data_IF_169756288111
#
_entry.id   IF_169756288111
#
_cell.length_a   1.000
_cell.length_b   1.000
_cell.length_c   1.000
_cell.angle_alpha   90.00
_cell.angle_beta   90.00
_cell.angle_gamma   90.00
#
_symmetry.space_group_name_H-M   'P 1'
#
loop_
_entity.id
_entity.type
_entity.pdbx_description
1 polymer ?
#
# COMPACT_ATOMS: atom_id res chain seq x y z
N UNK A 1 19.98 -4.77 -2.25
CA UNK A 1 19.63 -4.82 -3.47
C UNK A 1 20.49 -4.09 -4.40
N UNK A 2 20.00 -3.52 -6.04
CA UNK A 2 20.72 -3.57 -7.01
C UNK A 2 19.85 -2.75 -7.64
N UNK A 3 19.95 -1.77 -8.51
CA UNK A 3 18.81 -1.15 -9.19
C UNK A 3 19.36 -0.65 -10.30
N UNK A 4 18.62 -0.44 -11.59
CA UNK A 4 18.47 0.12 -12.89
C UNK A 4 17.82 1.08 -12.46
N UNK A 5 18.40 2.08 -13.22
CA UNK A 5 17.09 3.33 -12.67
C UNK A 5 17.43 4.65 -14.45
N UNK A 6 16.00 5.18 -15.10
CA UNK A 6 15.86 6.17 -16.09
C UNK A 6 15.73 7.75 -15.12
N UNK A 7 16.78 8.77 -15.11
CA UNK A 7 16.44 9.81 -14.36
C UNK A 7 16.02 10.70 -16.01
N UNK A 8 14.62 12.05 -15.92
CA UNK A 8 14.74 12.86 -16.69
C UNK A 8 15.53 14.32 -16.24
N UNK A 9 16.24 14.50 -17.17
CA UNK A 9 16.85 16.20 -16.51
C UNK A 9 15.95 16.83 -16.95
N UNK A 10 16.60 18.01 -16.25
CA UNK A 10 16.25 19.90 -16.48
C UNK A 10 15.00 19.90 -17.85
N UNK A 11 15.99 19.36 -18.88
CA UNK A 11 16.25 20.07 -20.23
C UNK A 11 15.29 18.82 -21.21
N UNK A 12 14.50 17.79 -20.49
CA UNK A 12 13.84 16.53 -21.01
C UNK A 12 14.54 15.58 -21.29
N UNK A 13 15.77 15.57 -21.26
CA UNK A 13 16.96 14.80 -21.88
C UNK A 13 16.48 13.12 -20.44
N UNK A 14 16.93 12.06 -21.32
CA UNK A 14 16.99 11.00 -20.62
C UNK A 14 18.34 9.93 -20.04
N UNK A 15 18.75 10.03 -18.99
CA UNK A 15 19.86 9.41 -18.64
C UNK A 15 19.71 8.34 -17.65
N UNK A 16 20.41 6.72 -18.33
CA UNK A 16 20.24 5.43 -17.58
C UNK A 16 21.51 5.31 -16.60
N UNK A 17 21.44 4.93 -15.64
CA UNK A 17 22.41 3.98 -15.05
C UNK A 17 22.24 3.23 -13.74
N UNK A 18 22.97 2.28 -13.29
CA UNK A 18 22.54 1.72 -11.82
C UNK A 18 23.41 1.73 -10.83
N UNK A 19 22.74 1.24 -9.95
CA UNK A 19 23.45 1.54 -8.65
C UNK A 19 23.09 0.65 -7.33
N UNK A 20 23.37 0.22 -6.45
CA UNK A 20 22.95 -0.39 -5.19
C UNK A 20 22.69 0.81 -4.15
N UNK A 21 22.43 1.78 -4.37
CA UNK A 21 21.85 3.11 -3.39
C UNK A 21 21.01 4.12 -4.36
N UNK A 22 20.25 3.97 -4.37
CA UNK A 22 19.17 4.98 -5.68
C UNK A 22 18.93 6.00 -5.18
N UNK A 23 18.52 6.43 -3.78
CA UNK A 23 18.19 8.02 -3.09
C UNK A 23 19.67 9.00 -3.38
N UNK A 24 20.39 7.93 -2.53
CA UNK A 24 21.98 8.74 -2.54
C UNK A 24 22.34 9.16 -3.87
N UNK A 25 22.08 8.22 -4.69
CA UNK A 25 22.70 8.37 -6.34
C UNK A 25 22.18 9.91 -6.96
N UNK A 26 20.57 9.54 -6.90
CA UNK A 26 19.43 10.86 -7.33
C UNK A 26 19.91 12.20 -6.64
N UNK A 27 20.40 11.79 -5.15
CA UNK A 27 20.79 13.42 -4.90
C UNK A 27 22.45 13.99 -5.28
N UNK A 28 22.94 12.53 -5.13
CA UNK A 28 24.54 13.00 -6.11
C UNK A 28 24.22 13.70 -7.55
N UNK A 29 23.10 13.06 -7.92
CA UNK A 29 23.16 13.94 -9.43
C UNK A 29 22.56 15.17 -9.35
N UNK A 30 21.95 15.58 -8.80
CA UNK A 30 21.27 16.59 -8.37
C UNK A 30 21.93 17.58 -7.02
N UNK A 31 23.52 17.28 -6.99
CA UNK A 31 24.70 18.32 -6.18
C UNK A 31 25.16 18.27 -7.23
N UNK A 32 25.39 18.24 -8.31
CA UNK A 32 26.26 18.20 -9.96
C UNK A 32 27.66 17.42 -9.90
N UNK A 33 27.63 16.21 -8.65
CA UNK A 33 28.41 15.15 -8.41
C UNK A 33 28.06 13.89 -9.19
N UNK A 34 27.20 13.71 -9.77
CA UNK A 34 26.80 12.55 -10.49
C UNK A 34 27.62 12.73 -12.01
N UNK A 35 27.45 11.93 -13.00
CA UNK A 35 27.52 11.28 -13.59
C UNK A 35 28.30 12.86 -15.14
N UNK A 36 29.40 12.90 -15.78
CA UNK A 36 29.80 13.83 -16.72
C UNK A 36 28.50 14.37 -17.23
N UNK A 37 27.11 13.70 -17.98
CA UNK A 37 26.26 13.30 -18.74
C UNK A 37 25.17 14.88 -18.37
N UNK A 38 25.17 14.25 -16.37
CA UNK A 38 23.76 15.13 -15.99
C UNK A 38 24.36 16.50 -15.27
N UNK A 39 25.96 16.44 -15.09
CA UNK A 39 26.31 17.44 -14.64
C UNK A 39 25.74 19.06 -15.42
N UNK A 40 25.26 19.71 -14.97
CA UNK A 40 24.83 21.26 -15.71
C UNK A 40 23.40 20.89 -16.43
N UNK A 41 22.81 19.37 -16.27
CA UNK A 41 21.30 19.20 -16.58
C UNK A 41 20.39 19.15 -15.57
N UNK A 42 20.61 19.32 -14.20
CA UNK A 42 19.89 19.24 -12.99
C UNK A 42 18.91 20.59 -12.93
N UNK A 43 17.82 20.47 -12.24
CA UNK A 43 17.77 18.91 -11.33
C UNK A 43 16.67 18.29 -11.89
N UNK A 44 17.84 16.59 -11.57
CA UNK A 44 17.24 15.65 -12.02
C UNK A 44 15.92 14.92 -11.52
N UNK A 45 15.09 14.19 -12.28
CA UNK A 45 13.77 13.46 -11.68
C UNK A 45 14.08 11.58 -11.85
N UNK A 46 13.61 11.17 -10.99
CA UNK A 46 13.63 9.34 -11.08
C UNK A 46 12.66 9.49 -11.60
N UNK A 47 12.42 8.67 -12.60
CA UNK A 47 11.43 8.68 -13.84
C UNK A 47 11.22 6.78 -13.78
N UNK A 48 11.88 6.33 -13.62
CA UNK A 48 11.69 5.17 -13.78
C UNK A 48 13.03 4.16 -12.61
N UNK A 49 12.45 2.63 -12.27
CA UNK A 49 13.47 1.84 -11.64
C UNK A 49 13.17 0.77 -11.93
N UNK A 50 14.46 -0.42 -11.97
CA UNK A 50 14.02 -2.20 -11.61
C UNK A 50 15.16 -2.35 -10.78
N UNK A 51 14.63 -3.32 -9.69
CA UNK A 51 15.27 -3.83 -8.62
C UNK A 51 15.62 -5.61 -9.40
N UNK A 52 17.01 -5.60 -9.10
CA UNK A 52 17.65 -6.86 -9.29
C UNK A 52 18.67 -7.60 -8.06
N UNK A 53 18.85 -8.90 -7.95
CA UNK A 53 19.84 -9.26 -7.02
C UNK A 53 21.14 -9.08 -7.35
N UNK A 54 21.11 -8.83 -8.43
CA UNK A 54 22.74 -9.13 -8.26
C UNK A 54 23.31 -7.73 -9.16
N UNK A 55 24.71 -7.36 -9.30
CA UNK A 55 25.25 -6.05 -9.57
C UNK A 55 25.23 -6.29 -11.21
N UNK A 56 25.53 -7.38 -11.66
CA UNK A 56 25.54 -8.34 -12.99
C UNK A 56 24.20 -7.64 -13.85
N UNK A 57 22.96 -7.92 -12.63
CA UNK A 57 22.02 -7.95 -13.81
C UNK A 57 21.51 -6.60 -14.49
N UNK A 58 22.18 -5.98 -12.95
CA UNK A 58 21.32 -4.61 -13.15
C UNK A 58 22.43 -3.61 -14.19
N UNK A 59 23.69 -4.34 -14.22
CA UNK A 59 23.97 -3.79 -15.39
C UNK A 59 24.37 -4.74 -16.71
N UNK A 60 23.86 -5.26 -16.70
CA UNK A 60 23.15 -5.88 -18.45
C UNK A 60 21.88 -5.35 -18.85
N UNK A 61 21.07 -4.86 -17.14
CA UNK A 61 19.93 -4.18 -18.23
C UNK A 61 19.89 -2.86 -18.41
N UNK A 62 20.76 -2.41 -17.77
CA UNK A 62 21.46 -0.81 -17.94
C UNK A 62 21.88 -0.54 -19.33
N UNK A 63 22.62 -1.74 -19.40
CA UNK A 63 23.35 -1.69 -20.92
C UNK A 63 22.18 -1.97 -22.01
N UNK A 64 21.12 -2.50 -21.84
CA UNK A 64 19.69 -3.02 -22.35
C UNK A 64 19.29 -1.74 -22.94
N UNK A 65 18.68 -1.16 -21.38
CA UNK A 65 17.61 0.39 -21.69
C UNK A 65 18.40 1.43 -22.14
N UNK A 66 19.76 1.41 -22.18
CA UNK A 66 20.41 2.32 -22.98
C UNK A 66 20.30 2.83 -24.75
N UNK A 67 20.36 1.15 -25.23
CA UNK A 67 19.97 0.96 -26.40
C UNK A 67 18.34 1.32 -27.14
N UNK A 68 17.59 1.60 -25.98
CA UNK A 68 16.62 1.45 -26.53
C UNK A 68 16.33 3.13 -27.44
N UNK A 69 15.45 2.76 -28.34
CA UNK A 69 14.86 4.59 -28.61
C UNK A 69 14.29 5.07 -27.13
N UNK A 70 13.54 6.74 -27.65
CA UNK A 70 13.48 7.51 -26.59
C UNK A 70 11.82 6.99 -26.11
N UNK A 71 10.88 6.03 -27.31
CA UNK A 71 10.06 6.21 -27.26
C UNK A 71 9.56 5.00 -26.72
N UNK A 72 10.32 3.69 -26.57
CA UNK A 72 10.46 2.74 -25.68
C UNK A 72 10.97 2.89 -24.42
N UNK A 73 11.58 3.77 -23.77
CA UNK A 73 12.24 4.38 -22.88
C UNK A 73 11.04 5.16 -21.96
N UNK A 74 10.08 5.64 -23.07
CA UNK A 74 9.18 6.43 -22.90
C UNK A 74 7.47 5.52 -22.44
N UNK A 75 7.96 4.13 -23.26
CA UNK A 75 7.02 3.02 -22.87
C UNK A 75 7.52 2.46 -21.35
N UNK A 76 8.18 2.43 -21.03
CA UNK A 76 8.62 1.90 -19.78
C UNK A 76 8.59 2.92 -18.57
N UNK A 77 8.17 3.80 -18.85
CA UNK A 77 7.81 5.22 -17.79
C UNK A 77 6.02 5.47 -17.97
N UNK A 78 5.64 4.88 -18.97
CA UNK A 78 4.10 5.45 -19.13
C UNK A 78 3.09 4.28 -18.34
N UNK A 79 2.93 4.64 -17.08
CA UNK A 79 1.88 3.98 -16.51
C UNK A 79 0.58 3.59 -17.63
N UNK A 80 -0.11 2.79 -17.57
CA UNK A 80 -1.02 2.34 -18.28
C UNK A 80 -2.36 2.40 -17.98
N UNK A 81 -2.53 4.40 -18.22
CA UNK A 81 -3.84 5.08 -18.22
C UNK A 81 -4.99 4.31 -18.72
N UNK A 82 -5.84 4.21 -18.30
CA UNK A 82 -7.18 4.20 -19.19
C UNK A 82 -7.54 5.13 -19.53
N UNK A 83 -7.34 6.15 -20.97
CA UNK A 83 -7.83 7.27 -20.68
C UNK A 83 -9.62 7.40 -21.22
N UNK A 84 -10.69 6.10 -21.27
CA UNK A 84 -11.56 6.02 -21.20
C UNK A 84 -12.25 6.24 -19.98
N UNK A 85 -11.77 6.71 -19.03
CA UNK A 85 -12.25 6.96 -17.84
C UNK A 85 -12.32 8.38 -17.35
N UNK A 86 -11.71 9.11 -18.45
CA UNK A 86 -11.58 10.41 -18.34
C UNK A 86 -12.58 10.88 -18.76
N UNK A 87 -13.94 10.37 -19.73
CA UNK A 87 -15.18 11.02 -19.95
C UNK A 87 -15.78 10.55 -18.75
N UNK A 88 -16.01 10.33 -17.64
CA UNK A 88 -16.70 9.68 -16.70
C UNK A 88 -16.86 10.89 -15.83
N UNK A 89 -17.73 11.46 -15.15
CA UNK A 89 -17.67 12.24 -13.89
C UNK A 89 -17.51 11.79 -12.44
N UNK A 90 -17.00 13.40 -11.59
CA UNK A 90 -16.41 12.56 -10.22
C UNK A 90 -17.25 11.78 -9.85
N UNK A 91 -18.35 11.74 -9.72
CA UNK A 91 -19.42 10.69 -9.14
C UNK A 91 -19.51 9.42 -9.83
N UNK A 92 -19.87 9.15 -11.23
CA UNK A 92 -19.51 7.88 -11.10
C UNK A 92 -18.00 7.03 -11.65
N UNK A 93 -17.01 7.93 -11.05
CA UNK A 93 -15.98 7.40 -10.48
C UNK A 93 -15.36 7.09 -9.72
N UNK A 94 -16.20 7.76 -8.08
CA UNK A 94 -16.27 7.55 -7.15
C UNK A 94 -17.00 5.94 -7.08
N UNK A 95 -18.61 6.05 -8.01
CA UNK A 95 -19.26 4.49 -7.85
C UNK A 95 -18.05 3.67 -8.41
N UNK A 96 -17.15 4.10 -9.12
CA UNK A 96 -16.63 2.83 -9.91
C UNK A 96 -15.37 1.76 -8.99
N UNK A 97 -14.99 3.12 -8.44
CA UNK A 97 -14.24 3.14 -6.93
C UNK A 97 -14.91 1.88 -5.97
N UNK A 98 -16.05 2.36 -5.53
CA UNK A 98 -16.97 1.52 -4.44
C UNK A 98 -16.96 0.28 -5.32
N UNK A 99 -17.69 0.30 -6.68
CA UNK A 99 -17.55 -1.16 -6.92
C UNK A 99 -16.23 -1.72 -7.03
N UNK A 100 -15.01 -1.41 -7.91
CA UNK A 100 -13.45 -2.21 -7.43
C UNK A 100 -13.41 -2.68 -6.06
N UNK A 101 -13.87 -1.73 -5.09
CA UNK A 101 -13.31 -2.40 -3.16
C UNK A 101 -14.26 -3.55 -2.90
N UNK A 102 -15.59 -3.45 -3.55
CA UNK A 102 -16.36 -4.40 -3.55
C UNK A 102 -16.18 -5.90 -4.09
N UNK A 103 -15.54 -5.57 -5.38
CA UNK A 103 -15.00 -6.66 -6.32
C UNK A 103 -13.65 -7.11 -5.86
N UNK A 104 -12.71 -6.39 -5.04
CA UNK A 104 -11.58 -6.99 -4.55
C UNK A 104 -11.71 -7.87 -3.23
N UNK A 105 -13.14 -7.83 -2.50
CA UNK A 105 -13.47 -8.41 -1.27
C UNK A 105 -13.51 -9.46 -1.58
N UNK A 106 -14.56 -9.64 -2.73
CA UNK A 106 -15.38 -10.76 -2.99
C UNK A 106 -14.06 -12.17 -3.75
N UNK A 107 -13.02 -11.56 -4.61
CA UNK A 107 -11.68 -12.23 -4.68
C UNK A 107 -11.45 -12.42 -4.00
N UNK A 108 -10.69 -12.01 -2.83
CA UNK A 108 -10.62 -11.84 -1.19
C UNK A 108 -10.90 -13.14 -0.42
N UNK A 109 -12.39 -12.96 -0.48
CA UNK A 109 -13.04 -14.26 0.03
C UNK A 109 -13.44 -15.16 -0.42
N UNK A 110 -13.44 -15.42 -2.19
CA UNK A 110 -13.45 -16.64 -3.05
C UNK A 110 -12.15 -17.27 -2.66
N UNK A 111 -10.76 -16.67 -3.08
CA UNK A 111 -9.73 -17.24 -2.72
C UNK A 111 -9.13 -18.38 -1.31
N UNK A 112 -9.84 -17.23 -0.48
CA UNK A 112 -9.80 -18.05 1.46
C UNK A 112 -10.92 -18.97 1.28
N UNK A 113 -12.30 -18.61 0.77
CA UNK A 113 -13.08 -20.11 0.87
C UNK A 113 -12.55 -21.53 0.07
N UNK A 114 -11.53 -21.02 -1.01
CA UNK A 114 -11.45 -22.38 -1.50
C UNK A 114 -9.80 -23.35 -0.97
N UNK A 115 -9.38 -22.27 -0.65
CA UNK A 115 -7.93 -22.53 0.82
C UNK A 115 -8.95 -23.21 1.89
N UNK A 116 -9.65 -22.56 2.70
CA UNK A 116 -10.50 -23.37 3.64
C UNK A 116 -10.89 -24.57 3.25
N UNK A 117 -11.89 -24.72 2.31
CA UNK A 117 -12.25 -26.11 1.57
C UNK A 117 -11.36 -27.03 1.42
N UNK A 118 -10.20 -26.70 0.54
CA UNK A 118 -9.02 -27.67 0.42
C UNK A 118 -7.99 -28.38 1.61
N UNK A 119 -7.47 -27.39 2.33
CA UNK A 119 -6.22 -28.06 3.48
C UNK A 119 -6.85 -27.24 4.60
N UNK A 120 -8.38 -27.01 5.00
CA UNK A 120 -8.90 -26.61 5.93
C UNK A 120 -8.60 -25.09 6.90
N UNK A 121 -9.01 -24.63 7.52
CA UNK A 121 -9.05 -23.71 8.47
C UNK A 121 -7.33 -22.81 8.90
N UNK A 122 -6.79 -23.87 9.45
CA UNK A 122 -5.62 -23.33 10.12
C UNK A 122 -4.45 -22.93 9.41
N UNK A 123 -4.60 -23.74 7.80
CA UNK A 123 -3.71 -23.80 6.83
C UNK A 123 -4.09 -21.83 5.86
N UNK A 124 -5.52 -21.73 5.66
CA UNK A 124 -5.96 -20.76 5.40
C UNK A 124 -5.81 -19.46 5.93
N UNK A 125 -5.91 -19.86 7.19
CA UNK A 125 -5.96 -18.56 8.17
C UNK A 125 -4.18 -18.37 8.33
N UNK A 126 -3.07 -19.35 8.43
CA UNK A 126 -1.50 -18.87 7.84
C UNK A 126 -1.42 -18.17 6.36
N UNK A 127 -1.89 -18.65 5.97
CA UNK A 127 -1.90 -17.89 4.34
C UNK A 127 -2.30 -16.35 4.10
N UNK A 128 -3.48 -16.66 5.04
CA UNK A 128 -3.77 -14.95 4.54
C UNK A 128 -3.16 -14.05 5.89
N UNK A 129 -2.71 -14.43 6.69
CA UNK A 129 -1.61 -13.92 7.74
C UNK A 129 -0.37 -13.13 6.77
N UNK A 130 0.22 -14.52 5.91
CA UNK A 130 1.50 -14.20 5.34
C UNK A 130 0.72 -13.24 4.29
N UNK A 131 -0.54 -12.59 3.63
CA UNK A 131 -0.76 -11.53 2.71
C UNK A 131 -0.74 -10.70 2.92
N UNK A 132 -1.47 -10.71 4.47
CA UNK A 132 -1.58 -9.40 5.13
C UNK A 132 -0.45 -8.73 5.73
N UNK A 133 0.32 -9.81 6.17
CA UNK A 133 1.94 -8.95 6.39
C UNK A 133 2.32 -7.92 5.44
N UNK A 134 2.44 -8.47 4.24
CA UNK A 134 2.81 -7.62 2.93
C UNK A 134 1.53 -6.49 2.35
N UNK A 135 0.75 -7.35 2.45
CA UNK A 135 -0.27 -6.27 1.41
C UNK A 135 -0.34 -4.22 2.24
N UNK A 136 -0.98 -5.06 3.49
CA UNK A 136 -1.48 -3.80 4.79
C UNK A 136 0.22 -2.49 4.32
N UNK A 137 1.24 -3.01 4.20
CA UNK A 137 2.27 -2.68 4.23
C UNK A 137 2.24 -1.50 3.06
N UNK A 138 1.98 -2.72 1.59
CA UNK A 138 1.84 -1.66 0.19
C UNK A 138 0.93 -0.72 0.33
N UNK A 139 -0.50 -1.08 0.51
CA UNK A 139 -1.41 0.02 0.92
C UNK A 139 -1.50 1.42 1.32
N UNK A 140 -0.90 0.98 2.67
CA UNK A 140 -0.52 2.29 3.70
C UNK A 140 0.53 3.33 3.08
N UNK A 141 1.84 2.52 1.99
CA UNK A 141 2.67 3.69 1.67
C UNK A 141 2.12 3.81 0.56
N UNK A 142 1.21 3.43 -0.43
CA UNK A 142 0.49 4.36 -1.36
C UNK A 142 -0.65 5.42 -0.76
N UNK A 143 -1.42 5.04 0.36
CA UNK A 143 -2.39 6.15 1.12
C UNK A 143 -0.91 7.04 1.28
N UNK A 144 -0.02 6.93 2.31
CA UNK A 144 0.59 7.87 2.84
C UNK A 144 1.75 8.82 1.48
N UNK A 145 1.85 7.85 0.67
CA UNK A 145 2.04 8.76 -0.44
C UNK A 145 0.85 9.80 -1.34
N UNK A 146 0.09 9.70 -1.05
CA UNK A 146 -1.21 10.39 -2.04
C UNK A 146 -1.53 11.46 -1.10
N UNK A 147 -1.43 11.19 0.25
CA UNK A 147 -1.77 12.00 1.63
C UNK A 147 -0.53 13.13 1.45
N UNK A 148 0.60 12.85 0.79
CA UNK A 148 1.83 13.67 1.46
C UNK A 148 2.16 13.75 2.95
N UNK A 149 2.01 12.39 3.12
CA UNK A 149 2.49 12.74 4.73
C UNK A 149 3.33 12.24 4.70
N UNK A 150 4.38 12.78 6.34
CA UNK A 150 5.72 12.99 6.32
C UNK A 150 5.99 11.44 7.16
N UNK A 151 7.34 10.94 7.49
CA UNK A 151 7.70 9.79 8.07
C UNK A 151 6.94 9.65 9.32
N UNK A 152 6.93 10.06 9.92
CA UNK A 152 6.17 10.41 11.31
C UNK A 152 4.99 10.95 11.07
N UNK A 153 3.72 10.27 10.69
CA UNK A 153 2.24 10.94 10.12
C UNK A 153 1.77 11.19 11.49
N UNK A 154 2.21 10.94 12.55
CA UNK A 154 1.18 11.04 14.30
C UNK A 154 -0.34 10.64 14.05
N UNK A 155 -1.38 11.04 15.22
CA UNK A 155 -2.24 10.75 15.13
C UNK A 155 -3.35 11.18 14.00
N UNK A 156 -2.85 12.46 13.82
CA UNK A 156 -3.54 12.78 12.66
C UNK A 156 -3.67 12.27 11.33
N UNK A 157 -2.35 12.09 10.87
CA UNK A 157 -2.20 10.80 9.70
C UNK A 157 -2.85 9.68 9.96
N UNK A 158 -2.75 8.96 11.19
CA UNK A 158 -3.49 7.88 11.24
C UNK A 158 -4.65 8.23 10.69
N UNK A 159 -5.42 8.63 11.60
CA UNK A 159 -6.67 8.84 11.20
C UNK A 159 -6.92 9.11 9.86
N UNK A 160 -6.97 9.69 9.17
CA UNK A 160 -7.11 10.05 7.62
C UNK A 160 -6.66 8.91 6.93
N UNK A 161 -5.24 8.59 7.21
CA UNK A 161 -4.86 6.93 6.31
C UNK A 161 -6.02 5.89 6.68
N UNK A 162 -6.85 5.59 7.61
CA UNK A 162 -7.50 4.81 8.36
C UNK A 162 -8.50 5.20 7.46
N UNK A 163 -9.28 6.23 7.13
CA UNK A 163 -10.86 6.62 6.21
C UNK A 163 -10.12 6.00 4.54
N UNK A 164 -9.12 6.46 4.15
CA UNK A 164 -8.75 5.96 2.68
C UNK A 164 -8.20 4.58 2.60
N UNK A 165 -8.49 3.83 3.48
CA UNK A 165 -8.31 1.88 2.87
C UNK A 165 -9.88 1.69 2.56
N UNK A 166 -8.90 0.81 1.04
CA UNK A 166 -10.32 0.61 0.74
C UNK A 166 -11.37 -0.16 1.58
N UNK A 167 -11.31 -0.94 2.18
CA UNK A 167 -12.43 -1.60 3.23
C UNK A 167 -13.79 -0.17 3.73
N UNK A 168 -12.92 0.82 3.77
CA UNK A 168 -13.59 2.17 4.50
C UNK A 168 -14.85 2.57 3.32
N UNK A 169 -14.86 1.74 1.74
CA UNK A 169 -15.95 1.88 0.89
C UNK A 169 -16.58 1.04 1.02
N UNK A 170 -17.23 0.21 1.96
CA UNK A 170 -18.27 -0.42 2.28
C UNK A 170 -18.05 -0.90 3.40
N UNK A 171 -17.57 0.09 4.35
CA UNK A 171 -17.52 -0.93 5.97
C UNK A 171 -18.29 0.81 6.78
N UNK A 172 -18.91 1.02 8.00
CA UNK A 172 -18.71 1.60 8.69
C UNK A 172 -18.28 1.75 10.16
N UNK A 173 -17.58 2.97 9.85
CA UNK A 173 -16.15 2.85 10.67
C UNK A 173 -16.66 4.27 11.60
N UNK A 174 -15.57 4.39 12.96
CA UNK A 174 -15.89 5.74 13.59
C UNK A 174 -14.05 5.36 14.11
N UNK A 175 -13.40 6.53 14.40
CA UNK A 175 -12.27 6.89 14.87
C UNK A 175 -12.68 8.32 16.34
N UNK A 176 -11.64 7.42 17.36
CA UNK A 176 -12.00 8.41 18.27
C UNK A 176 -10.59 8.52 19.00
N UNK A 177 -10.49 10.14 18.74
CA UNK A 177 -8.63 10.29 19.20
C UNK A 177 -9.06 11.11 20.86
N UNK A 178 -8.02 10.26 21.64
CA UNK A 178 -7.63 10.62 22.79
C UNK A 178 -6.15 10.63 22.93
N UNK A 179 -6.27 12.18 23.29
CA UNK A 179 -4.43 12.39 23.45
C UNK A 179 -3.27 11.54 22.60
N UNK A 180 -2.69 10.85 22.96
CA UNK A 180 -1.25 10.41 22.03
C UNK A 180 -2.62 8.83 21.62
N UNK A 181 -3.03 8.90 21.69
CA UNK A 181 -4.33 6.95 21.42
C UNK A 181 -5.43 7.60 20.32
N UNK A 182 -5.43 6.34 19.29
CA UNK A 182 -6.72 6.23 18.60
C UNK A 182 -7.11 5.16 18.74
N UNK A 183 -8.65 5.15 18.63
CA UNK A 183 -9.40 4.33 18.74
C UNK A 183 -10.31 3.93 17.55
N UNK A 184 -9.83 2.71 16.87
CA UNK A 184 -10.75 2.85 15.25
C UNK A 184 -11.74 1.22 15.41
N UNK A 185 -13.31 1.77 15.18
CA UNK A 185 -14.04 1.19 15.52
C UNK A 185 -14.65 0.75 14.06
N UNK A 186 -14.98 -0.74 13.67
CA UNK A 186 -15.31 -1.16 12.67
C UNK A 186 -17.04 -1.62 13.07
N UNK A 187 -18.39 -0.75 13.02
CA UNK A 187 -19.50 -0.45 13.17
C UNK A 187 -20.01 -1.75 12.40
N UNK A 188 -19.84 -1.62 10.90
CA UNK A 188 -20.50 -2.22 10.05
C UNK A 188 -19.66 -3.53 9.73
N UNK A 189 -19.67 -4.64 9.45
CA UNK A 189 -18.13 -5.16 8.54
C UNK A 189 -18.98 -6.52 7.82
N UNK A 190 -18.60 -5.50 6.63
CA UNK A 190 -19.29 -6.95 5.49
C UNK A 190 -19.28 -8.51 5.60
N UNK A 191 -18.02 -9.11 6.01
CA UNK A 191 -17.72 -10.19 6.33
C UNK A 191 -18.54 -10.90 6.86
N UNK A 192 -18.59 -10.34 8.04
CA UNK A 192 -19.63 -11.17 9.04
C UNK A 192 -20.73 -10.76 9.32
N UNK A 193 -21.40 -9.85 8.42
CA UNK A 193 -22.74 -9.95 7.99
C UNK A 193 -23.18 -11.08 6.53
N UNK A 194 -22.03 -11.29 6.11
CA UNK A 194 -22.07 -11.87 4.86
C UNK A 194 -22.45 -13.54 5.46
N UNK A 195 -21.64 -13.61 6.54
CA UNK A 195 -21.44 -15.11 6.97
C UNK A 195 -22.12 -15.88 7.55
N UNK A 196 -22.91 -14.68 8.97
CA UNK A 196 -24.43 -14.88 9.48
C UNK A 196 -25.40 -14.64 8.48
N UNK A 197 -25.54 -13.97 7.32
CA UNK A 197 -26.55 -14.45 6.15
C UNK A 197 -26.59 -15.64 5.76
N UNK A 198 -25.42 -16.39 5.75
CA UNK A 198 -25.43 -17.41 5.41
C UNK A 198 -25.34 -18.52 6.68
N UNK A 199 -25.94 -18.42 7.78
CA UNK A 199 -25.79 -19.23 8.93
C UNK A 199 -24.70 -19.84 9.51
N UNK A 200 -23.28 -19.43 8.89
CA UNK A 200 -21.70 -19.49 9.62
C UNK A 200 -21.58 -18.72 10.59
N UNK A 201 -20.55 -19.15 11.10
CA UNK A 201 -19.99 -19.23 12.35
C UNK A 201 -18.96 -17.83 12.00
N UNK A 202 -18.89 -17.21 13.13
CA UNK A 202 -18.56 -15.53 12.56
C UNK A 202 -16.80 -16.28 12.16
N UNK A 203 -16.08 -15.28 11.09
CA UNK A 203 -14.91 -15.51 10.82
C UNK A 203 -13.51 -14.78 12.10
N UNK A 204 -12.62 -15.80 12.29
CA UNK A 204 -11.89 -15.62 13.68
C UNK A 204 -10.77 -14.21 13.01
N UNK A 205 -11.58 -12.98 12.83
CA UNK A 205 -10.54 -12.14 12.02
C UNK A 205 -9.44 -11.42 12.80
N UNK A 206 -8.85 -12.06 14.24
CA UNK A 206 -7.84 -11.10 15.16
C UNK A 206 -6.94 -11.15 15.20
N UNK A 207 -6.43 -12.39 14.82
CA UNK A 207 -5.39 -12.76 14.48
C UNK A 207 -4.52 -12.18 13.36
N UNK A 208 -5.08 -12.02 11.98
CA UNK A 208 -5.44 -11.34 10.80
C UNK A 208 -5.21 -9.79 11.22
N UNK A 209 -6.12 -9.51 11.70
CA UNK A 209 -6.51 -8.02 12.06
C UNK A 209 -5.25 -7.59 12.84
N UNK A 210 -4.86 -7.97 13.97
CA UNK A 210 -3.48 -7.81 14.64
C UNK A 210 -2.00 -7.57 13.95
N UNK A 211 -1.78 -8.36 12.57
CA UNK A 211 -0.61 -8.13 11.57
C UNK A 211 -0.89 -6.70 10.64
N UNK A 212 -2.51 -6.92 10.51
CA UNK A 212 -3.19 -5.65 9.31
C UNK A 212 -2.77 -4.44 10.28
N UNK A 213 -3.31 -3.86 10.87
CA UNK A 213 -3.61 -2.72 11.99
C UNK A 213 -2.12 -2.21 12.34
N UNK A 214 -1.56 -3.35 13.09
CA UNK A 214 -0.65 -3.23 13.40
C UNK A 214 0.60 -2.12 12.17
N UNK A 215 0.55 -3.88 11.14
CA UNK A 215 1.94 -2.62 10.17
C UNK A 215 1.37 -1.91 9.72
N UNK A 216 -0.06 -1.60 9.03
CA UNK A 216 -0.80 -0.43 8.68
C UNK A 216 -0.41 0.86 9.59
N UNK A 217 -0.40 0.87 10.77
CA UNK A 217 0.22 1.84 11.97
C UNK A 217 1.56 2.32 11.73
N UNK A 218 2.07 1.40 11.90
CA UNK A 218 3.48 1.55 11.53
C UNK A 218 4.32 2.03 10.72
N UNK A 219 3.37 1.76 9.36
CA UNK A 219 4.34 2.60 7.94
C UNK A 219 3.84 3.30 7.95
N UNK A 220 2.42 3.99 8.51
CA UNK A 220 1.98 5.55 8.78
C UNK A 220 3.34 6.22 9.54
N UNK A 221 3.46 5.85 10.59
CA UNK A 221 4.12 6.34 11.70
C UNK A 221 4.86 5.24 12.77
N UNK A 222 6.34 4.73 12.73
CA UNK A 222 6.92 3.44 13.03
C UNK A 222 6.96 3.82 14.39
N UNK A 223 6.22 4.78 15.39
CA UNK A 223 6.32 4.65 16.84
C UNK A 223 4.80 4.20 17.32
N UNK A 224 3.94 3.78 16.54
CA UNK A 224 2.73 3.10 16.59
C UNK A 224 2.67 1.81 16.98
N UNK A 225 1.95 1.37 18.23
CA UNK A 225 1.22 0.18 18.66
C UNK A 225 0.43 0.04 18.73
N UNK A 226 -0.41 -1.38 18.52
CA UNK A 226 -1.83 -1.55 17.92
C UNK A 226 -2.16 -2.98 18.49
N UNK A 227 -3.40 -2.97 20.01
CA UNK A 227 -4.03 -3.74 20.08
C UNK A 227 -5.34 -3.94 19.87
N UNK A 228 -6.08 -5.26 19.64
CA UNK A 228 -7.42 -5.39 19.78
C UNK A 228 -8.38 -4.96 20.83
N UNK A 229 -9.33 -4.27 20.70
CA UNK A 229 -9.97 -3.92 21.86
C UNK A 229 -11.13 -5.19 21.94
N UNK A 230 -11.89 -5.08 20.63
CA UNK A 230 -12.78 -6.43 20.69
C UNK A 230 -12.37 -6.60 18.49
N UNK A 231 -12.54 -8.14 18.68
CA UNK A 231 -12.75 -8.98 17.15
C UNK A 231 -13.28 -9.95 17.78
N UNK A 232 -13.93 -11.11 16.60
CA UNK A 232 -13.66 -12.27 16.17
C UNK A 232 -12.25 -13.15 16.16
N UNK A 233 -12.76 -14.29 17.02
CA UNK A 233 -13.53 -14.39 18.45
C UNK A 233 -13.70 -13.76 19.30
N UNK A 234 -12.82 -13.09 19.45
CA UNK A 234 -12.81 -12.87 21.56
C UNK A 234 -13.40 -11.34 21.23
N UNK A 235 -14.75 -11.36 21.42
CA UNK A 235 -15.79 -10.16 21.06
C UNK A 235 -15.91 -9.87 22.55
N UNK A 236 -15.75 -8.32 22.59
CA UNK A 236 -15.95 -7.66 24.30
C UNK A 236 -16.72 -6.50 24.06
N UNK A 237 -17.11 -6.09 22.69
CA UNK A 237 -17.65 -4.76 22.53
C UNK A 237 -19.13 -5.39 21.81
N UNK A 238 -20.18 -5.24 22.16
CA UNK A 238 -21.05 -5.77 21.16
C UNK A 238 -22.11 -4.40 20.32
N UNK A 239 -21.68 -3.21 20.40
CA UNK A 239 -22.07 -1.92 19.79
C UNK A 239 -20.84 -1.87 18.50
N UNK A 240 -19.46 -2.73 18.45
CA UNK A 240 -19.34 -2.74 16.95
C UNK A 240 -18.98 -4.39 16.33
N UNK A 241 -18.22 -4.62 15.27
CA UNK A 241 -17.72 -5.97 14.85
C UNK A 241 -16.29 -6.07 14.99
N UNK A 242 -15.67 -4.36 14.84
CA UNK A 242 -14.49 -4.95 15.73
C UNK A 242 -14.07 -3.57 16.21
N UNK A 243 -12.88 -3.16 17.45
CA UNK A 243 -12.20 -2.23 17.98
C UNK A 243 -10.88 -2.47 17.88
N UNK A 244 -9.88 -1.56 17.43
CA UNK A 244 -8.53 -1.62 17.55
C UNK A 244 -8.08 -0.40 17.95
N UNK A 245 -6.92 -0.15 19.29
CA UNK A 245 -6.45 1.21 19.51
C UNK A 245 -5.00 0.92 19.27
N UNK A 246 -4.93 2.35 18.82
CA UNK A 246 -3.60 2.79 18.48
C UNK A 246 -2.82 3.58 19.84
N UNK A 247 -1.59 3.59 20.12
CA UNK A 247 -1.00 4.07 20.77
C UNK A 247 0.03 4.98 20.50
N UNK A 248 0.58 6.20 20.04
CA UNK A 248 1.45 6.86 19.36
C UNK A 248 2.61 6.82 20.73
N UNK A 249 3.91 6.10 20.60
CA UNK A 249 5.06 6.20 21.04
C UNK A 249 5.51 7.30 21.84
N UNK A 250 5.74 8.11 22.68
CA UNK A 250 6.61 9.34 22.49
C UNK A 250 8.41 9.04 22.12
#
# INVERSE_FOLDING_TARGET
MNYTYILECADGSYYTGWTNDLEKRVETHNCGRGAKYTRGRGPVRLVYYEEHMTKEEAMKREAAIKKLPRTEKQLMMKEMTNDYLKQFSKEELIELIEIYSKNWLADDGLWFQEFEKTYGMDVAMEHDRRVWEKFTVIEAKKIKEFLKLPDQGGIEGLAKALQLRFYCNFSKDEIIIDGNTLTYRILECRVQHAREKKGMEFHPCKSVGEIEYGLFGKTIDNRFSCEAISCYPDITDDTCHCSWKYTLEV
#
